data_IF_534320445670
#
_entry.id   IF_534320445670
#
_cell.length_a   1.000
_cell.length_b   1.000
_cell.length_c   1.000
_cell.angle_alpha   90.00
_cell.angle_beta   90.00
_cell.angle_gamma   90.00
#
_symmetry.space_group_name_H-M   'P 1'
#
loop_
_entity.id
_entity.type
_entity.pdbx_description
1 polymer ?
#
# COMPACT_ATOMS: atom_id res chain seq x y z
N UNK A 1 47.28 -35.05 69.17
CA UNK A 1 46.57 -35.64 68.15
C UNK A 1 45.36 -35.81 67.54
N UNK A 2 44.48 -35.07 68.61
CA UNK A 2 42.85 -34.68 68.13
C UNK A 2 42.65 -33.06 67.51
N UNK A 3 43.82 -32.14 68.59
CA UNK A 3 43.68 -30.85 67.96
C UNK A 3 43.82 -30.75 66.43
N UNK A 4 44.79 -31.61 65.94
CA UNK A 4 45.28 -31.08 64.57
C UNK A 4 44.47 -31.84 63.47
N UNK A 5 43.30 -33.14 63.87
CA UNK A 5 42.47 -33.58 62.80
C UNK A 5 41.05 -32.88 62.95
N UNK A 6 40.54 -31.55 64.35
CA UNK A 6 39.90 -30.83 64.00
C UNK A 6 40.02 -28.97 63.57
N UNK A 7 41.62 -29.03 63.56
CA UNK A 7 41.92 -27.60 62.79
C UNK A 7 42.11 -28.18 61.01
N UNK A 8 42.21 -29.59 60.10
CA UNK A 8 41.94 -30.13 59.14
C UNK A 8 40.34 -29.98 58.92
N UNK A 9 39.85 -30.25 59.85
CA UNK A 9 37.92 -30.34 59.53
C UNK A 9 37.26 -28.86 59.56
N UNK A 10 38.11 -28.36 59.77
CA UNK A 10 37.19 -26.93 59.56
C UNK A 10 38.38 -26.23 58.55
N UNK A 11 38.93 -26.35 58.55
CA UNK A 11 39.57 -25.67 57.32
C UNK A 11 38.91 -25.92 55.99
N UNK A 12 38.26 -27.49 55.47
CA UNK A 12 37.75 -28.45 54.35
C UNK A 12 36.14 -27.61 54.55
N UNK A 13 35.74 -27.38 55.82
CA UNK A 13 34.38 -26.54 56.07
C UNK A 13 34.48 -25.24 55.14
N UNK A 14 35.30 -24.55 55.75
CA UNK A 14 35.62 -23.13 55.28
C UNK A 14 35.58 -23.23 53.66
N UNK A 15 37.08 -24.32 53.14
CA UNK A 15 36.69 -24.44 52.10
C UNK A 15 35.61 -24.85 51.36
N UNK A 16 34.61 -25.02 51.72
CA UNK A 16 33.38 -25.75 50.54
C UNK A 16 32.52 -24.41 51.36
N UNK A 17 32.66 -23.83 52.41
CA UNK A 17 31.82 -22.53 52.60
C UNK A 17 32.08 -21.17 51.29
N UNK A 18 33.53 -21.40 51.36
CA UNK A 18 33.90 -20.71 50.28
C UNK A 18 33.47 -21.22 48.78
N UNK A 19 33.22 -21.97 48.24
CA UNK A 19 33.07 -22.83 47.24
C UNK A 19 31.29 -22.10 46.83
N UNK A 20 30.82 -22.53 47.79
CA UNK A 20 29.42 -21.81 48.02
C UNK A 20 28.84 -21.17 47.67
N UNK A 21 29.93 -19.53 48.21
CA UNK A 21 29.80 -18.59 48.40
C UNK A 21 30.57 -18.15 46.22
N UNK A 22 31.11 -18.54 46.12
CA UNK A 22 31.39 -18.46 44.56
C UNK A 22 30.11 -18.90 43.74
N UNK A 23 29.88 -20.06 43.84
CA UNK A 23 28.03 -20.51 43.50
C UNK A 23 27.48 -19.21 43.44
N UNK A 24 26.92 -18.70 44.53
CA UNK A 24 25.59 -17.95 45.01
C UNK A 24 26.39 -16.91 44.23
N UNK A 25 27.33 -15.96 44.14
CA UNK A 25 27.71 -14.90 43.45
C UNK A 25 27.39 -15.17 41.89
N UNK A 26 27.54 -16.52 41.63
CA UNK A 26 27.53 -16.80 40.25
C UNK A 26 25.94 -16.71 39.54
N UNK A 27 25.38 -17.43 40.18
CA UNK A 27 23.97 -17.58 40.56
C UNK A 27 23.15 -16.03 40.18
N UNK A 28 23.75 -15.01 41.63
CA UNK A 28 23.24 -13.60 40.98
C UNK A 28 23.53 -12.97 39.54
N UNK A 29 24.66 -13.23 39.46
CA UNK A 29 25.38 -12.76 38.20
C UNK A 29 24.14 -13.43 37.34
N UNK A 30 23.73 -14.22 36.95
CA UNK A 30 23.16 -14.96 36.09
C UNK A 30 21.44 -14.53 36.28
N UNK A 31 20.87 -14.31 37.34
CA UNK A 31 19.87 -13.85 37.37
C UNK A 31 19.88 -12.18 36.90
N UNK A 32 20.59 -11.33 37.48
CA UNK A 32 20.57 -10.30 36.71
C UNK A 32 20.71 -10.12 35.74
N UNK A 33 21.35 -10.96 34.70
CA UNK A 33 21.31 -11.06 32.94
C UNK A 33 19.55 -11.35 32.64
N UNK A 34 19.59 -12.60 33.47
CA UNK A 34 17.84 -12.83 32.85
C UNK A 34 16.71 -12.00 33.13
N UNK A 35 17.04 -11.36 33.96
CA UNK A 35 16.22 -10.16 34.48
C UNK A 35 16.00 -9.06 33.20
N UNK A 36 17.54 -8.65 32.80
CA UNK A 36 17.73 -7.86 31.85
C UNK A 36 16.56 -8.38 30.73
N UNK A 37 17.38 -9.61 29.88
CA UNK A 37 16.71 -10.25 29.04
C UNK A 37 15.42 -10.57 28.89
N UNK A 38 14.56 -10.48 30.13
CA UNK A 38 13.41 -10.41 30.05
C UNK A 38 12.78 -8.91 30.27
N UNK A 39 12.94 -8.27 30.15
CA UNK A 39 13.04 -6.65 30.50
C UNK A 39 13.33 -6.14 28.96
N UNK A 40 14.10 -6.79 28.28
CA UNK A 40 14.38 -6.40 26.86
C UNK A 40 13.29 -6.95 25.91
N UNK A 41 12.96 -8.28 26.02
CA UNK A 41 12.05 -9.02 25.75
C UNK A 41 10.45 -8.45 25.41
N UNK A 42 10.43 -8.45 26.84
CA UNK A 42 9.15 -7.26 26.95
C UNK A 42 8.89 -5.85 26.40
N UNK A 43 9.98 -5.38 25.85
CA UNK A 43 10.15 -4.11 25.31
C UNK A 43 9.57 -4.41 23.75
N UNK A 44 10.35 -5.58 23.13
CA UNK A 44 10.18 -6.36 21.68
C UNK A 44 8.89 -6.37 21.34
N UNK A 45 8.10 -6.98 22.53
CA UNK A 45 6.88 -7.67 22.08
C UNK A 45 5.88 -6.41 22.36
N UNK A 46 6.13 -5.30 23.01
CA UNK A 46 5.43 -4.30 23.17
C UNK A 46 5.70 -2.98 21.40
N UNK A 47 6.73 -3.70 20.95
CA UNK A 47 7.05 -3.10 19.74
C UNK A 47 6.59 -3.69 18.65
N UNK A 48 6.06 -5.48 18.78
CA UNK A 48 5.90 -6.13 17.91
C UNK A 48 4.37 -5.57 17.90
N UNK A 49 3.74 -5.61 19.45
CA UNK A 49 1.99 -4.98 19.31
C UNK A 49 2.13 -3.91 18.57
N UNK A 50 2.48 -2.80 18.79
CA UNK A 50 2.34 -1.52 18.34
C UNK A 50 2.80 -1.46 16.36
N UNK A 51 3.34 -2.44 16.27
CA UNK A 51 3.46 -2.35 14.47
C UNK A 51 2.40 -3.37 14.14
N UNK A 52 1.73 -4.64 14.68
CA UNK A 52 1.05 -5.26 14.06
C UNK A 52 -0.14 -4.45 14.19
N UNK A 53 -0.78 -3.74 15.09
CA UNK A 53 -1.90 -2.78 15.03
C UNK A 53 -2.22 -1.27 13.83
N UNK A 54 -0.54 -1.03 14.13
CA UNK A 54 -0.61 -0.36 12.59
C UNK A 54 -0.75 -0.79 11.24
N UNK A 55 -0.12 -2.08 11.09
CA UNK A 55 -0.51 -2.70 9.75
C UNK A 55 -1.58 -3.60 9.62
N UNK A 56 -2.58 -3.90 10.50
CA UNK A 56 -4.14 -4.29 10.60
C UNK A 56 -4.50 -2.63 10.33
N UNK A 57 -4.25 -1.36 10.87
CA UNK A 57 -5.38 -0.29 9.97
C UNK A 57 -5.31 -0.04 8.79
N UNK A 58 -3.75 -0.30 8.54
CA UNK A 58 -3.09 -0.35 6.87
C UNK A 58 -3.93 -1.19 6.40
N UNK A 59 -4.24 -2.08 6.84
CA UNK A 59 -5.21 -3.18 5.78
C UNK A 59 -5.89 -2.52 5.88
N UNK A 60 -6.98 -2.37 6.95
CA UNK A 60 -8.68 -1.86 6.81
C UNK A 60 -8.20 -1.20 5.70
N UNK A 61 -7.90 0.41 5.79
CA UNK A 61 -7.59 1.31 4.61
C UNK A 61 -7.35 0.95 3.25
N UNK A 62 -6.80 -0.14 2.91
CA UNK A 62 -6.05 -0.91 1.61
C UNK A 62 -7.40 -1.62 1.15
N UNK A 63 -8.15 -2.01 2.01
CA UNK A 63 -9.70 -3.07 1.92
C UNK A 63 -10.81 -2.06 1.30
N UNK A 64 -10.74 -1.14 2.18
CA UNK A 64 -11.51 -0.09 1.88
C UNK A 64 -11.60 0.75 0.49
N UNK A 65 -9.94 0.67 0.55
CA UNK A 65 -9.99 1.60 -0.78
C UNK A 65 -10.42 0.70 -2.21
N UNK A 66 -9.84 -0.66 -1.87
CA UNK A 66 -10.01 -1.68 -3.00
C UNK A 66 -11.63 -1.86 -3.08
N UNK A 67 -12.24 -1.99 -2.15
CA UNK A 67 -13.87 -2.04 -2.39
C UNK A 67 -14.18 -0.74 -3.62
N UNK A 68 -14.07 0.01 -3.30
CA UNK A 68 -14.32 1.41 -4.44
C UNK A 68 -13.98 1.25 -5.51
N UNK A 69 -12.99 0.55 -6.25
CA UNK A 69 -12.51 0.37 -7.22
C UNK A 69 -13.54 -0.31 -8.72
N UNK A 70 -14.49 -1.18 -8.01
CA UNK A 70 -15.33 -1.53 -8.64
C UNK A 70 -16.84 -0.57 -9.03
N UNK A 71 -16.58 0.70 -8.35
CA UNK A 71 -17.77 1.26 -8.32
C UNK A 71 -17.25 2.62 -9.19
N UNK A 72 -16.19 2.83 -9.08
CA UNK A 72 -15.39 3.67 -10.26
C UNK A 72 -15.06 3.16 -11.43
N UNK A 73 -15.09 2.10 -11.56
CA UNK A 73 -15.05 1.77 -13.15
C UNK A 73 -16.42 1.73 -13.50
N UNK A 74 -17.47 1.27 -13.20
CA UNK A 74 -19.03 1.76 -13.46
C UNK A 74 -19.31 3.03 -13.80
N UNK A 75 -18.74 4.14 -12.73
CA UNK A 75 -18.66 5.59 -13.05
C UNK A 75 -18.09 6.00 -14.18
N UNK A 76 -17.05 5.16 -14.42
CA UNK A 76 -16.19 5.57 -15.80
C UNK A 76 -16.93 5.00 -17.44
N UNK A 77 -17.34 3.83 -17.19
CA UNK A 77 -18.34 3.48 -18.11
C UNK A 77 -19.50 4.27 -18.80
N UNK A 78 -20.37 4.57 -17.44
CA UNK A 78 -20.94 5.64 -17.47
C UNK A 78 -20.90 7.22 -17.92
N UNK A 79 -19.62 7.44 -17.59
CA UNK A 79 -19.50 9.04 -17.97
C UNK A 79 -18.87 8.52 -19.65
N UNK A 80 -18.13 7.89 -19.89
CA UNK A 80 -17.92 7.63 -21.79
C UNK A 80 -18.99 7.42 -22.27
N UNK A 81 -20.22 6.49 -21.75
CA UNK A 81 -20.65 6.61 -22.81
C UNK A 81 -21.83 7.67 -23.05
N UNK A 82 -22.03 8.50 -21.70
CA UNK A 82 -22.75 9.79 -21.75
C UNK A 82 -21.58 10.76 -22.40
N UNK A 83 -20.64 10.95 -22.52
CA UNK A 83 -19.97 11.48 -23.64
C UNK A 83 -19.83 11.36 -25.14
N UNK A 84 -20.09 10.19 -25.32
CA UNK A 84 -20.60 9.47 -26.41
C UNK A 84 -22.04 10.54 -26.97
N UNK A 85 -22.83 9.87 -26.31
CA UNK A 85 -24.26 10.50 -26.80
C UNK A 85 -24.41 11.82 -27.00
N UNK A 86 -23.39 12.82 -26.20
CA UNK A 86 -23.59 14.45 -26.24
C UNK A 86 -22.75 14.76 -27.08
N UNK A 87 -21.59 13.65 -27.39
CA UNK A 87 -21.01 14.08 -28.94
C UNK A 87 -21.52 13.87 -29.90
N UNK A 88 -22.39 12.63 -29.84
CA UNK A 88 -23.12 12.06 -31.07
C UNK A 88 -24.51 13.16 -31.50
N UNK A 89 -25.12 13.80 -30.00
CA UNK A 89 -26.10 14.95 -30.40
C UNK A 89 -25.48 16.07 -30.97
N UNK A 90 -24.00 16.68 -30.34
CA UNK A 90 -24.02 18.02 -30.98
C UNK A 90 -23.33 17.74 -32.44
N UNK A 91 -22.97 16.79 -32.84
CA UNK A 91 -23.07 16.39 -34.37
C UNK A 91 -23.73 16.09 -35.39
N UNK A 92 -25.40 15.55 -34.61
CA UNK A 92 -26.52 15.31 -35.75
C UNK A 92 -26.63 16.45 -36.75
N UNK A 93 -26.51 18.18 -36.06
CA UNK A 93 -27.18 18.86 -36.97
C UNK A 93 -25.57 19.42 -37.87
N UNK A 94 -24.10 18.82 -37.89
CA UNK A 94 -23.51 19.41 -38.46
C UNK A 94 -22.95 18.37 -39.61
N UNK A 95 -23.03 19.19 -41.01
CA UNK A 95 -22.47 18.48 -41.85
C UNK A 95 -21.69 18.63 -42.30
N UNK A 96 -20.26 17.63 -43.14
CA UNK A 96 -19.60 18.24 -43.41
C UNK A 96 -18.77 17.95 -44.57
N UNK A 97 -18.96 18.58 -45.44
CA UNK A 97 -18.48 18.93 -47.18
C UNK A 97 -17.05 18.49 -46.98
N UNK A 98 -17.07 17.24 -47.57
CA UNK A 98 -15.27 17.02 -47.69
C UNK A 98 -15.25 16.82 -49.38
N UNK A 99 -13.64 17.17 -49.86
CA UNK A 99 -13.78 17.30 -51.32
C UNK A 99 -13.69 18.86 -51.98
N UNK A 100 -13.71 20.03 -50.97
CA UNK A 100 -13.93 21.13 -51.78
C UNK A 100 -12.32 21.56 -51.71
N UNK A 101 -12.03 21.96 -53.11
CA UNK A 101 -10.78 22.42 -53.26
C UNK A 101 -10.44 23.73 -52.31
N UNK A 102 -9.08 23.77 -51.85
CA UNK A 102 -8.59 24.84 -50.69
C UNK A 102 -8.60 26.25 -51.86
N UNK A 103 -8.74 27.30 -50.89
CA UNK A 103 -8.52 28.61 -51.26
C UNK A 103 -10.04 29.25 -51.93
N UNK A 104 -10.72 28.38 -51.70
CA UNK A 104 -12.09 29.10 -52.78
C UNK A 104 -13.06 29.84 -51.69
N UNK A 105 -12.66 30.05 -50.61
CA UNK A 105 -13.33 30.93 -49.63
C UNK A 105 -13.22 32.71 -49.75
N UNK A 106 -15.11 33.50 -50.13
CA UNK A 106 -14.90 34.30 -50.23
C UNK A 106 -15.75 34.48 -51.21
N UNK A 107 -15.59 36.14 -52.12
CA UNK A 107 -17.13 35.46 -53.36
C UNK A 107 -17.28 35.07 -54.31
N UNK A 108 -16.37 33.84 -54.53
CA UNK A 108 -16.59 32.61 -55.39
C UNK A 108 -17.00 31.78 -54.35
N UNK A 109 -17.53 31.56 -53.04
CA UNK A 109 -18.06 30.64 -52.76
C UNK A 109 -19.39 30.12 -53.44
N UNK A 110 -19.12 29.09 -54.20
CA UNK A 110 -20.64 28.91 -55.22
C UNK A 110 -21.58 28.62 -53.97
N UNK A 111 -22.21 29.47 -53.85
CA UNK A 111 -23.86 29.09 -53.30
C UNK A 111 -24.39 27.88 -53.56
N UNK A 112 -23.97 26.63 -52.43
CA UNK A 112 -24.62 25.23 -53.04
C UNK A 112 -25.66 25.53 -53.27
N UNK A 113 -26.23 25.16 -54.70
CA UNK A 113 -27.43 25.81 -55.89
C UNK A 113 -28.54 24.17 -55.20
N UNK A 114 -29.56 24.14 -55.49
CA UNK A 114 -30.05 22.69 -55.28
C UNK A 114 -29.41 21.55 -55.95
N UNK A 115 -29.46 21.78 -56.88
CA UNK A 115 -28.79 21.46 -58.01
C UNK A 115 -27.79 20.98 -58.11
N UNK A 116 -26.68 21.39 -57.30
CA UNK A 116 -25.13 20.56 -56.79
C UNK A 116 -25.39 20.24 -55.74
N UNK A 117 -26.65 19.77 -55.29
CA UNK A 117 -26.87 18.97 -53.74
C UNK A 117 -27.43 17.54 -54.61
N UNK A 118 -28.09 17.79 -55.50
CA UNK A 118 -28.86 16.74 -56.22
C UNK A 118 -27.87 15.88 -57.38
N UNK A 119 -26.69 16.90 -57.91
CA UNK A 119 -25.53 15.43 -58.68
C UNK A 119 -24.99 14.87 -57.48
N UNK A 120 -24.34 15.36 -56.56
CA UNK A 120 -24.04 14.52 -55.65
C UNK A 120 -24.84 13.50 -55.41
N UNK A 121 -25.62 13.36 -54.89
CA UNK A 121 -26.40 12.37 -54.44
C UNK A 121 -26.77 11.34 -55.87
N UNK A 122 -26.74 11.73 -57.21
CA UNK A 122 -26.52 10.87 -58.47
C UNK A 122 -25.45 10.10 -58.64
N UNK A 123 -24.10 10.31 -58.11
CA UNK A 123 -23.31 9.51 -58.29
C UNK A 123 -22.76 8.10 -57.90
N UNK A 124 -23.62 7.88 -56.70
CA UNK A 124 -23.32 6.65 -56.11
C UNK A 124 -23.94 5.60 -56.06
N UNK A 125 -24.69 5.59 -57.24
CA UNK A 125 -25.97 4.44 -57.75
C UNK A 125 -25.80 3.82 -58.90
#
# INVERSE_FOLDING_TARGET
MEDTSQGATMDRILQEISAVGRRLEGIDSMMTSLMEDTKSMRLDIVGFQSRMTALEQWLTTVETQAALVPDRDQELLYLRSKVIDLEDRSRRDNVRFLGFPEKTEGSGCAVLSKDDLASTYRSDF
#
